data_IF_242006507837
#
_entry.id   IF_242006507837
#
_cell.length_a   1.000
_cell.length_b   1.000
_cell.length_c   1.000
_cell.angle_alpha   90.00
_cell.angle_beta   90.00
_cell.angle_gamma   90.00
#
_symmetry.space_group_name_H-M   'P 1'
#
loop_
_entity.id
_entity.type
_entity.pdbx_description
1 polymer ?
#
# COMPACT_ATOMS: atom_id res chain seq x y z
N UNK A 1 9.28 45.82 -12.67
CA UNK A 1 11.04 45.88 -12.15
C UNK A 1 11.48 44.63 -12.02
N UNK A 2 12.67 44.60 -12.71
CA UNK A 2 13.49 43.33 -12.37
C UNK A 2 13.93 42.94 -10.95
N UNK A 3 14.08 41.98 -10.75
CA UNK A 3 14.90 41.17 -9.69
C UNK A 3 15.64 40.19 -10.32
N UNK A 4 16.98 40.17 -10.42
CA UNK A 4 17.93 38.59 -10.99
C UNK A 4 18.55 38.55 -9.94
N UNK A 5 18.78 37.06 -9.85
CA UNK A 5 19.35 35.90 -9.48
C UNK A 5 20.13 35.81 -8.67
N UNK A 6 20.40 34.98 -7.89
CA UNK A 6 21.21 34.36 -7.23
C UNK A 6 21.61 32.89 -7.08
N UNK A 7 22.61 32.09 -7.93
CA UNK A 7 22.56 30.43 -8.20
C UNK A 7 24.16 30.47 -6.75
N UNK A 8 23.90 29.56 -6.13
CA UNK A 8 25.46 28.51 -6.03
C UNK A 8 25.32 27.58 -4.73
N UNK A 9 25.06 26.49 -4.73
CA UNK A 9 25.54 25.09 -3.96
C UNK A 9 26.68 25.30 -3.05
N UNK A 10 26.31 24.50 -1.94
CA UNK A 10 27.83 23.88 -1.21
C UNK A 10 27.17 22.64 -0.67
N UNK A 11 27.61 21.47 -1.22
CA UNK A 11 27.33 20.32 -0.50
C UNK A 11 28.42 19.78 0.68
N UNK A 12 27.99 19.69 1.72
CA UNK A 12 29.59 18.58 2.22
C UNK A 12 28.47 17.00 2.52
N UNK A 13 29.03 16.50 2.11
CA UNK A 13 29.31 15.07 2.52
C UNK A 13 30.43 14.42 3.86
N UNK A 14 30.23 14.26 5.39
CA UNK A 14 31.17 13.67 6.11
C UNK A 14 30.87 12.32 6.32
N UNK A 15 31.57 11.86 5.35
CA UNK A 15 31.91 10.15 5.21
C UNK A 15 33.52 10.22 6.21
N UNK A 16 32.60 9.70 7.28
CA UNK A 16 33.90 8.75 8.15
C UNK A 16 33.69 7.03 8.73
N UNK A 17 34.10 6.36 8.40
CA UNK A 17 33.51 5.19 8.75
C UNK A 17 34.60 3.59 8.30
N UNK A 18 35.81 4.02 8.65
CA UNK A 18 36.44 3.15 8.52
C UNK A 18 36.23 1.67 9.58
N UNK A 19 36.17 0.15 8.53
CA UNK A 19 35.65 -0.64 9.34
C UNK A 19 35.72 -2.39 8.92
N UNK A 20 37.04 -2.07 8.96
CA UNK A 20 37.69 -3.49 9.28
C UNK A 20 37.38 -4.64 8.36
N UNK A 21 38.10 -5.15 7.25
CA UNK A 21 38.03 -6.45 6.79
C UNK A 21 38.24 -7.58 8.06
N UNK A 22 37.41 -8.73 7.47
CA UNK A 22 37.10 -9.77 8.67
C UNK A 22 37.19 -10.85 7.18
N UNK A 23 38.24 -11.93 8.00
CA UNK A 23 39.25 -12.79 6.91
C UNK A 23 38.21 -13.64 6.47
N UNK A 24 38.74 -14.48 5.51
CA UNK A 24 37.62 -15.91 5.08
C UNK A 24 37.58 -16.73 6.43
N UNK A 25 36.23 -17.21 5.61
CA UNK A 25 36.03 -18.69 6.64
C UNK A 25 35.95 -19.70 4.85
N UNK A 26 37.53 -20.20 5.17
CA UNK A 26 37.24 -21.59 4.38
C UNK A 26 36.40 -22.49 5.16
N UNK A 27 35.62 -23.44 4.60
CA UNK A 27 34.74 -24.49 5.08
C UNK A 27 35.21 -25.35 4.76
N UNK A 28 36.53 -26.36 5.15
CA UNK A 28 36.57 -27.58 4.61
C UNK A 28 36.06 -28.50 4.84
N UNK A 29 34.98 -29.72 3.81
CA UNK A 29 34.27 -30.32 4.16
C UNK A 29 35.56 -31.86 4.60
N UNK A 30 34.73 -31.91 5.47
CA UNK A 30 35.49 -33.49 6.03
C UNK A 30 34.25 -34.39 6.34
N UNK A 31 33.97 -35.26 5.44
CA UNK A 31 32.87 -36.17 6.01
C UNK A 31 33.49 -37.50 7.23
N UNK A 32 32.24 -37.23 8.56
CA UNK A 32 32.13 -38.30 8.95
C UNK A 32 30.91 -38.69 9.16
N UNK A 33 29.81 -39.78 8.81
CA UNK A 33 29.07 -40.28 9.10
C UNK A 33 29.34 -41.52 10.05
N UNK A 34 28.16 -42.11 10.81
CA UNK A 34 26.89 -42.47 11.12
C UNK A 34 26.53 -42.48 12.66
N UNK A 35 25.42 -41.68 13.06
CA UNK A 35 24.96 -42.46 14.05
C UNK A 35 23.48 -41.88 14.35
N UNK A 36 22.17 -42.71 14.48
CA UNK A 36 20.88 -43.28 13.94
C UNK A 36 20.10 -41.54 15.17
N UNK A 37 19.75 -40.58 14.69
CA UNK A 37 18.17 -40.19 15.63
C UNK A 37 17.46 -39.66 14.28
N UNK A 38 15.93 -40.31 14.68
CA UNK A 38 14.74 -40.00 14.25
C UNK A 38 14.18 -38.26 14.43
N UNK A 39 13.52 -38.15 13.96
CA UNK A 39 12.25 -37.04 13.70
C UNK A 39 12.75 -35.74 14.19
N UNK A 40 12.48 -34.88 13.76
CA UNK A 40 11.13 -34.42 13.04
C UNK A 40 11.45 -33.37 12.04
N UNK A 41 10.75 -33.42 10.90
CA UNK A 41 10.66 -32.90 9.79
C UNK A 41 9.68 -31.66 10.50
N UNK A 42 10.05 -30.58 10.74
CA UNK A 42 9.02 -28.94 10.71
C UNK A 42 8.08 -28.80 10.00
N UNK A 43 7.13 -29.43 9.68
CA UNK A 43 5.86 -29.09 9.00
C UNK A 43 5.29 -28.05 9.60
N UNK A 44 5.89 -27.29 9.77
CA UNK A 44 5.38 -25.98 10.40
C UNK A 44 4.15 -25.38 9.19
N UNK A 45 2.65 -26.31 9.45
CA UNK A 45 1.51 -25.88 8.57
C UNK A 45 1.69 -24.29 9.27
N UNK A 46 1.46 -23.81 7.84
CA UNK A 46 1.64 -22.23 8.13
C UNK A 46 0.02 -21.96 8.46
N UNK A 47 0.36 -21.09 9.31
CA UNK A 47 -0.89 -20.72 10.28
C UNK A 47 -2.42 -21.05 9.47
N UNK A 48 -3.10 -21.25 9.32
CA UNK A 48 -4.50 -21.26 8.82
C UNK A 48 -4.92 -19.36 8.84
N UNK A 49 -5.27 -19.26 7.86
CA UNK A 49 -5.32 -17.76 7.22
C UNK A 49 -6.81 -16.96 8.14
N UNK A 50 -5.94 -16.06 8.47
CA UNK A 50 -7.05 -15.61 9.29
C UNK A 50 -8.30 -14.96 8.27
N UNK A 51 -9.53 -15.31 8.93
CA UNK A 51 -10.93 -15.11 8.78
C UNK A 51 -11.30 -13.73 7.37
N UNK A 52 -11.29 -14.37 6.55
CA UNK A 52 -11.72 -13.78 5.53
C UNK A 52 -12.97 -12.18 6.40
N UNK A 53 -12.47 -11.08 5.77
CA UNK A 53 -13.21 -9.80 6.19
C UNK A 53 -14.09 -9.70 5.50
N UNK A 54 -15.31 -9.98 5.38
CA UNK A 54 -16.38 -10.14 4.68
C UNK A 54 -17.27 -8.74 4.42
N UNK A 55 -17.20 -7.94 3.58
CA UNK A 55 -17.54 -6.77 3.26
C UNK A 55 -18.84 -6.57 2.83
N UNK A 56 -19.88 -5.80 3.24
CA UNK A 56 -21.03 -6.01 2.66
C UNK A 56 -20.74 -5.21 1.34
N UNK A 57 -22.00 -5.32 0.63
CA UNK A 57 -22.10 -4.81 -0.95
C UNK A 57 -22.42 -3.49 -0.76
N UNK A 58 -23.25 -2.66 0.20
CA UNK A 58 -23.43 -1.69 0.04
C UNK A 58 -22.05 -0.91 0.95
N UNK A 59 -21.16 -1.45 1.39
CA UNK A 59 -20.32 -0.56 2.54
C UNK A 59 -18.82 -0.29 1.29
N UNK A 60 -19.40 -1.23 -0.05
CA UNK A 60 -17.65 -1.08 -0.43
C UNK A 60 -17.78 0.06 -1.52
N UNK A 61 -18.58 0.99 -1.49
CA UNK A 61 -18.65 1.77 -2.37
C UNK A 61 -18.04 3.00 -1.27
N UNK A 62 -18.37 3.38 0.01
CA UNK A 62 -17.82 3.92 0.90
C UNK A 62 -16.32 3.50 1.60
N UNK A 63 -15.69 2.49 1.69
CA UNK A 63 -14.30 2.10 2.04
C UNK A 63 -13.95 2.33 0.63
N UNK A 64 -14.42 2.64 -0.88
CA UNK A 64 -13.58 2.99 -2.16
C UNK A 64 -13.44 4.37 -1.87
N UNK A 65 -14.17 5.33 -1.53
CA UNK A 65 -13.96 6.58 -0.80
C UNK A 65 -12.96 6.82 -0.10
N UNK A 66 -12.66 6.01 0.90
CA UNK A 66 -11.79 6.13 2.29
C UNK A 66 -10.45 5.57 1.55
N UNK A 67 -10.15 4.54 0.68
CA UNK A 67 -9.15 4.41 0.28
C UNK A 67 -8.62 5.59 -0.95
N UNK A 68 -9.28 6.16 -1.70
CA UNK A 68 -9.30 6.85 -2.43
C UNK A 68 -8.29 8.24 -1.67
N UNK A 69 -9.44 8.57 -0.68
CA UNK A 69 -8.69 9.45 0.05
C UNK A 69 -7.92 9.45 0.53
N UNK A 70 -7.26 8.09 0.82
CA UNK A 70 -5.91 7.75 1.93
C UNK A 70 -4.68 8.47 0.65
N UNK A 71 -4.98 7.55 -0.38
CA UNK A 71 -3.75 7.01 -1.13
C UNK A 71 -3.58 8.72 -2.00
N UNK A 72 -4.85 9.60 -1.59
CA UNK A 72 -4.06 11.25 -2.84
C UNK A 72 -4.41 11.65 -1.46
N UNK A 73 -4.42 11.78 -0.07
CA UNK A 73 -4.14 12.72 0.80
C UNK A 73 -5.63 13.74 0.99
N UNK A 74 -6.62 13.33 0.66
CA UNK A 74 -7.79 13.66 0.95
C UNK A 74 -9.02 13.63 1.58
N UNK A 75 -9.76 14.68 2.02
CA UNK A 75 -11.21 14.19 2.54
C UNK A 75 -12.17 13.03 1.84
N UNK A 76 -12.54 12.02 2.66
CA UNK A 76 -13.58 11.43 1.95
C UNK A 76 -15.11 12.04 1.27
N UNK A 77 -15.46 12.85 2.42
CA UNK A 77 -16.94 13.64 1.94
C UNK A 77 -16.65 14.45 0.82
N UNK A 78 -15.62 14.96 -0.10
CA UNK A 78 -15.28 15.47 -1.12
C UNK A 78 -15.25 14.31 -2.67
N UNK A 79 -15.43 12.97 -1.96
CA UNK A 79 -15.31 11.93 -2.90
C UNK A 79 -16.57 11.55 -3.13
N UNK A 80 -16.74 11.42 -4.70
CA UNK A 80 -18.03 10.47 -4.66
C UNK A 80 -18.08 9.56 -5.53
N UNK A 81 -19.22 8.34 -5.08
CA UNK A 81 -19.06 7.60 -5.74
C UNK A 81 -19.81 7.61 -7.33
N UNK A 82 -19.67 7.79 -8.18
CA UNK A 82 -20.42 8.08 -9.74
C UNK A 82 -20.91 7.04 -10.95
N UNK A 83 -20.18 5.87 -10.63
CA UNK A 83 -20.44 4.58 -11.09
C UNK A 83 -20.46 3.29 -10.48
N UNK A 84 -21.02 2.07 -10.23
CA UNK A 84 -20.46 0.52 -10.43
C UNK A 84 -20.56 -0.06 -11.46
N UNK A 85 -19.67 -1.36 -11.56
CA UNK A 85 -20.16 -2.51 -12.72
C UNK A 85 -19.56 -3.50 -11.71
N UNK A 86 -20.60 -4.77 -11.38
CA UNK A 86 -19.85 -5.27 -10.17
C UNK A 86 -19.14 -4.84 -9.13
N UNK A 87 -18.03 -5.59 -8.84
CA UNK A 87 -16.92 -4.93 -7.62
C UNK A 87 -16.23 -3.94 -8.09
N UNK A 88 -16.47 -3.57 -9.23
CA UNK A 88 -15.61 -2.13 -9.52
C UNK A 88 -16.37 -1.05 -8.98
N UNK A 89 -15.70 0.04 -8.53
CA UNK A 89 -16.61 1.46 -8.27
C UNK A 89 -15.52 2.09 -8.50
N UNK A 90 -16.52 3.26 -9.53
CA UNK A 90 -15.84 4.36 -10.13
C UNK A 90 -16.05 5.83 -8.92
N UNK A 91 -15.06 6.34 -8.77
CA UNK A 91 -15.08 7.26 -7.53
C UNK A 91 -14.94 8.29 -8.23
N UNK A 92 -15.30 10.00 -7.91
CA UNK A 92 -14.27 11.28 -8.60
C UNK A 92 -14.34 12.53 -7.46
N UNK A 93 -13.41 13.29 -7.41
CA UNK A 93 -13.25 14.47 -6.92
C UNK A 93 -13.37 15.67 -7.70
N UNK A 94 -12.91 16.61 -7.10
CA UNK A 94 -12.43 17.81 -7.51
C UNK A 94 -11.31 18.84 -6.43
N UNK A 95 -9.97 18.33 -7.09
CA UNK A 95 -9.09 19.29 -6.42
C UNK A 95 -9.45 21.08 -6.11
N UNK A 96 -8.57 21.36 -5.05
CA UNK A 96 -8.65 22.87 -4.83
C UNK A 96 -8.35 23.80 -6.22
N UNK A 97 -7.61 23.07 -7.57
CA UNK A 97 -6.88 23.88 -8.47
C UNK A 97 -8.14 23.58 -9.62
N UNK A 98 -9.34 23.22 -9.37
CA UNK A 98 -10.34 22.59 -10.18
C UNK A 98 -9.93 21.25 -11.11
N UNK A 99 -9.22 20.75 -10.57
CA UNK A 99 -8.64 19.33 -11.71
C UNK A 99 -9.57 18.35 -10.97
N UNK A 100 -9.89 17.96 -11.85
CA UNK A 100 -10.93 16.48 -11.73
C UNK A 100 -9.80 15.21 -11.97
N UNK A 101 -9.83 14.95 -10.90
CA UNK A 101 -9.33 13.22 -10.38
C UNK A 101 -10.84 12.09 -10.86
N UNK A 102 -10.51 11.24 -11.60
CA UNK A 102 -11.10 10.06 -11.28
C UNK A 102 -10.27 8.54 -11.22
N UNK A 103 -10.94 7.73 -10.39
CA UNK A 103 -10.04 6.32 -10.15
C UNK A 103 -11.16 5.61 -9.87
N UNK A 104 -10.89 4.31 -10.18
CA UNK A 104 -11.53 3.03 -9.99
C UNK A 104 -11.21 2.09 -8.95
N UNK A 105 -11.51 1.40 -8.16
CA UNK A 105 -11.19 0.26 -7.12
C UNK A 105 -12.02 -0.64 -6.91
N UNK A 106 -11.42 -1.45 -6.96
CA UNK A 106 -12.18 -2.94 -6.17
C UNK A 106 -12.21 -3.09 -4.86
N UNK A 107 -13.08 -3.84 -3.96
CA UNK A 107 -12.43 -4.22 -2.92
C UNK A 107 -13.14 -5.45 -2.09
N UNK A 108 -12.35 -6.00 -1.34
CA UNK A 108 -12.85 -7.01 -0.72
C UNK A 108 -11.81 -8.02 -0.26
N UNK A 109 -12.11 -8.72 0.97
CA UNK A 109 -11.55 -9.46 2.13
C UNK A 109 -10.22 -8.36 2.64
N UNK A 110 -10.90 -7.35 2.69
CA UNK A 110 -10.00 -6.44 3.55
C UNK A 110 -9.10 -5.74 2.92
N UNK A 111 -9.04 -6.12 1.73
CA UNK A 111 -7.99 -5.73 0.87
C UNK A 111 -8.36 -4.83 -0.20
N UNK A 112 -7.70 -3.81 -1.02
CA UNK A 112 -8.51 -3.33 -2.24
C UNK A 112 -6.99 -3.19 -3.34
N UNK A 113 -7.69 -2.89 -4.26
CA UNK A 113 -6.74 -2.84 -5.93
C UNK A 113 -7.32 -1.29 -5.90
N UNK A 114 -6.52 -0.28 -6.91
CA UNK A 114 -6.89 0.53 -7.15
C UNK A 114 -6.19 0.84 -8.58
N UNK A 115 -7.14 2.33 -9.72
CA UNK A 115 -6.76 2.87 -10.86
C UNK A 115 -6.83 3.84 -11.01
N UNK A 116 -5.96 5.03 -11.84
CA UNK A 116 -6.54 6.26 -12.07
C UNK A 116 -7.45 5.94 -13.64
N UNK A 117 -8.23 6.70 -13.81
CA UNK A 117 -8.98 6.66 -14.99
C UNK A 117 -8.96 8.24 -15.17
N UNK A 118 -8.28 8.39 -17.11
CA UNK A 118 -7.66 9.59 -17.75
C UNK A 118 -8.75 9.80 -18.69
N UNK A 119 -9.05 10.90 -18.55
CA UNK A 119 -10.05 11.04 -20.29
C UNK A 119 -10.98 9.81 -20.24
N UNK A 120 -11.95 9.46 -19.10
CA UNK A 120 -12.87 8.24 -19.27
C UNK A 120 -11.66 7.25 -19.65
N UNK A 121 -10.45 6.91 -19.88
CA UNK A 121 -10.01 5.74 -20.16
C UNK A 121 -9.39 5.32 -18.84
N UNK A 122 -9.54 3.94 -18.43
CA UNK A 122 -8.71 3.75 -17.11
C UNK A 122 -6.98 3.29 -17.61
N UNK A 123 -6.45 3.49 -16.24
CA UNK A 123 -5.33 2.82 -16.67
C UNK A 123 -5.28 1.84 -16.04
N UNK A 124 -3.36 1.34 -15.61
CA UNK A 124 -3.23 0.05 -15.54
C UNK A 124 -3.65 0.29 -13.94
N UNK A 125 -3.94 -1.01 -13.26
CA UNK A 125 -4.21 -1.47 -11.44
C UNK A 125 -3.01 -1.53 -10.98
N UNK A 126 -2.93 -0.56 -9.67
CA UNK A 126 -2.00 -0.78 -8.84
C UNK A 126 -1.32 -1.74 -7.97
N UNK A 127 -1.13 -3.05 -8.42
CA UNK A 127 -1.20 -4.51 -7.73
C UNK A 127 0.11 -4.14 -7.20
N UNK A 128 1.18 -3.43 -6.91
CA UNK A 128 2.38 -3.42 -6.26
C UNK A 128 1.86 -2.26 -5.35
N UNK A 129 1.25 -1.67 -4.76
CA UNK A 129 0.56 -1.24 -3.99
C UNK A 129 -0.07 -1.97 -3.23
N UNK A 130 -0.38 -2.64 -1.55
CA UNK A 130 -1.13 -3.25 -0.51
C UNK A 130 -1.71 -2.39 -0.24
N UNK A 131 -3.08 -2.00 0.25
CA UNK A 131 -4.11 -1.48 0.62
C UNK A 131 -4.78 -2.71 1.64
N UNK A 132 -4.47 -2.34 3.01
CA UNK A 132 -5.20 -2.86 3.80
C UNK A 132 -6.67 -1.85 4.75
N UNK A 133 -7.99 -2.29 4.42
CA UNK A 133 -8.80 -1.66 5.57
C UNK A 133 -9.33 -2.66 6.90
N UNK A 134 -9.94 -1.98 7.46
CA UNK A 134 -11.20 -3.05 8.36
C UNK A 134 -12.52 -1.52 8.32
N UNK A 135 -13.80 -1.91 8.41
CA UNK A 135 -14.80 -1.81 8.45
C UNK A 135 -15.32 -1.98 9.79
N UNK A 136 -15.75 -0.66 11.07
CA UNK A 136 -16.74 -1.14 12.22
C UNK A 136 -17.64 0.28 11.98
N UNK A 137 -18.84 -0.22 11.83
CA UNK A 137 -20.03 0.78 11.37
C UNK A 137 -19.55 1.69 10.68
N UNK A 138 -19.54 2.93 10.55
CA UNK A 138 -19.23 4.00 10.07
C UNK A 138 -17.56 4.36 9.91
N UNK A 139 -16.72 3.60 10.69
CA UNK A 139 -15.62 3.79 10.82
C UNK A 139 -14.69 3.06 9.61
N UNK A 140 -13.91 3.37 9.23
CA UNK A 140 -13.23 2.79 7.84
C UNK A 140 -11.60 2.97 8.32
N UNK A 141 -10.97 2.02 8.72
CA UNK A 141 -9.22 2.24 9.12
C UNK A 141 -8.97 1.71 7.51
N UNK A 142 -7.87 2.73 7.33
CA UNK A 142 -6.79 2.17 5.46
C UNK A 142 -5.49 2.11 6.48
N UNK A 143 -4.81 0.68 5.33
CA UNK A 143 -3.14 0.91 5.49
C UNK A 143 -3.00 1.22 4.39
N UNK A 144 -1.88 1.60 3.55
CA UNK A 144 -1.73 1.40 2.72
C UNK A 144 -0.01 1.54 2.69
N UNK A 145 0.38 0.24 1.55
CA UNK A 145 1.88 -0.02 1.62
C UNK A 145 2.76 0.24 0.28
N UNK A 146 3.36 1.42 -0.07
CA UNK A 146 3.95 1.03 -1.71
C UNK A 146 5.49 0.34 -1.62
N UNK A 147 5.75 -0.29 -2.25
CA UNK A 147 6.95 -1.43 -2.31
C UNK A 147 7.36 -1.93 -0.70
N UNK A 148 6.43 -2.73 -0.63
CA UNK A 148 6.00 -2.91 1.55
C UNK A 148 6.33 -2.25 2.47
N UNK A 149 6.88 -0.87 1.95
CA UNK A 149 6.76 0.16 3.01
C UNK A 149 5.76 0.71 3.27
N UNK A 150 5.33 0.72 4.66
CA UNK A 150 4.24 1.44 5.08
C UNK A 150 4.06 3.29 4.74
N UNK A 151 3.35 3.59 4.06
CA UNK A 151 3.08 5.33 3.55
C UNK A 151 2.07 5.72 4.13
N UNK A 152 0.89 5.35 4.44
CA UNK A 152 -0.47 6.04 5.05
C UNK A 152 -0.96 5.39 6.19
N UNK A 153 -1.65 5.53 7.15
CA UNK A 153 -2.61 5.13 8.31
C UNK A 153 -3.47 5.79 8.84
N UNK A 154 -4.77 6.01 8.30
CA UNK A 154 -5.84 6.82 8.09
C UNK A 154 -7.03 6.13 8.73
N UNK A 155 -7.81 7.15 9.74
CA UNK A 155 -8.99 6.59 9.92
C UNK A 155 -9.83 7.58 9.68
N UNK A 156 -11.12 7.14 9.08
CA UNK A 156 -12.28 7.94 8.47
C UNK A 156 -13.45 7.49 9.23
N UNK A 157 -14.52 8.40 8.90
CA UNK A 157 -16.27 8.55 9.71
C UNK A 157 -16.68 8.15 8.48
N UNK A 158 -17.30 7.55 7.76
CA UNK A 158 -18.08 8.19 6.20
C UNK A 158 -19.25 7.13 6.53
N UNK A 159 -20.35 7.66 6.09
CA UNK A 159 -21.90 7.09 6.05
C UNK A 159 -21.90 7.10 4.73
#
# INVERSE_FOLDING_TARGET
>A
MKKIIALSFVSVIAACGDGVRSDQVEIANSDTDPTNEAVIASDQALPASAPAVVIADADKGRVCRAIIASLNGRQPDIIRVISHQGDEYRVRYTRDDGTVWTNDCIVGNGTAQWRMVENGVPGRWRSEDTINFTVDGEKIDVQTYMNGEPVTSDSYTIR
#
